data_IF_054436478407
#
_entry.id   IF_054436478407
#
_cell.length_a   1.000
_cell.length_b   1.000
_cell.length_c   1.000
_cell.angle_alpha   90.00
_cell.angle_beta   90.00
_cell.angle_gamma   90.00
#
_symmetry.space_group_name_H-M   'P 1'
#
loop_
_entity.id
_entity.type
_entity.pdbx_description
1 polymer ?
#
# COMPACT_ATOMS: atom_id res chain seq x y z
N UNK A 1 -31.62 -26.27 -14.23
CA UNK A 1 -30.18 -26.57 -14.64
C UNK A 1 -29.35 -26.19 -14.87
N UNK A 2 -28.62 -25.82 -13.52
CA UNK A 2 -27.64 -24.69 -13.76
C UNK A 2 -27.12 -24.13 -12.06
N UNK A 3 -27.28 -26.01 -11.28
CA UNK A 3 -26.85 -25.83 -10.27
C UNK A 3 -25.37 -27.54 -10.08
N UNK A 4 -24.44 -27.36 -10.60
CA UNK A 4 -23.83 -28.56 -10.88
C UNK A 4 -22.36 -27.82 -11.33
N UNK A 5 -22.06 -26.50 -10.76
CA UNK A 5 -20.95 -26.19 -10.82
C UNK A 5 -19.69 -25.54 -9.80
N UNK A 6 -20.37 -26.09 -8.33
CA UNK A 6 -19.81 -25.08 -6.79
C UNK A 6 -19.29 -26.46 -6.34
N UNK A 7 -18.67 -27.75 -6.74
CA UNK A 7 -18.45 -28.69 -6.16
C UNK A 7 -16.63 -28.96 -6.45
N UNK A 8 -16.20 -28.77 -7.98
CA UNK A 8 -14.95 -28.98 -8.35
C UNK A 8 -13.73 -28.13 -8.48
N UNK A 9 -13.49 -28.08 -6.40
CA UNK A 9 -12.46 -27.35 -6.36
C UNK A 9 -11.78 -27.88 -4.44
N UNK A 10 -12.03 -28.78 -4.62
CA UNK A 10 -11.61 -29.46 -2.77
C UNK A 10 -11.53 -30.40 -2.72
N UNK A 11 -10.50 -31.49 -3.79
CA UNK A 11 -10.16 -32.54 -3.24
C UNK A 11 -8.71 -32.79 -3.88
N UNK A 12 -7.64 -32.56 -3.07
CA UNK A 12 -6.30 -33.66 -3.16
C UNK A 12 -5.71 -33.46 -2.03
N UNK A 13 -6.37 -34.94 -1.18
CA UNK A 13 -6.23 -35.74 -0.09
C UNK A 13 -5.36 -37.05 -0.68
N UNK A 14 -4.59 -37.39 -0.82
CA UNK A 14 -4.30 -38.85 -1.30
C UNK A 14 -2.37 -39.13 -0.35
N UNK A 15 -3.09 -39.49 0.70
CA UNK A 15 -2.34 -40.94 1.25
C UNK A 15 -1.21 -41.35 1.53
N UNK A 16 -0.75 -41.10 3.19
CA UNK A 16 0.22 -41.75 3.56
C UNK A 16 0.97 -43.19 3.07
N UNK A 17 2.46 -43.59 3.13
CA UNK A 17 3.00 -44.38 3.20
C UNK A 17 4.06 -44.51 4.57
N UNK A 18 3.83 -45.15 5.05
CA UNK A 18 4.49 -45.52 6.88
C UNK A 18 5.32 -47.08 6.40
N UNK A 19 6.20 -47.40 6.37
CA UNK A 19 7.05 -48.79 6.16
C UNK A 19 7.99 -48.43 7.66
N UNK A 20 8.06 -49.62 8.09
CA UNK A 20 8.28 -49.73 9.69
C UNK A 20 9.82 -50.18 9.51
N UNK A 21 10.69 -49.91 10.50
CA UNK A 21 11.96 -50.40 10.77
C UNK A 21 13.13 -51.46 10.53
N UNK A 22 14.00 -51.46 10.54
CA UNK A 22 14.80 -51.01 11.38
C UNK A 22 16.47 -51.06 11.97
N UNK A 23 17.35 -50.79 11.87
CA UNK A 23 18.91 -51.20 12.34
C UNK A 23 19.70 -50.10 12.60
N UNK A 24 20.41 -50.20 13.84
CA UNK A 24 20.76 -49.58 14.63
C UNK A 24 22.23 -49.82 14.67
N UNK A 25 23.07 -48.27 13.71
CA UNK A 25 24.75 -48.44 13.93
C UNK A 25 25.17 -46.77 14.37
N UNK A 26 25.93 -46.99 15.28
CA UNK A 26 26.51 -45.58 16.07
C UNK A 26 27.48 -44.89 15.30
N UNK A 27 27.48 -43.89 15.26
CA UNK A 27 29.04 -43.05 15.13
C UNK A 27 29.36 -42.50 13.76
N UNK A 28 29.17 -41.41 13.28
CA UNK A 28 30.16 -40.29 13.61
C UNK A 28 29.63 -38.92 12.79
N UNK A 29 30.18 -37.94 13.98
CA UNK A 29 29.80 -36.78 14.02
C UNK A 29 30.59 -36.11 12.26
N UNK A 30 29.55 -34.72 12.18
CA UNK A 30 29.40 -33.61 11.35
C UNK A 30 28.03 -32.95 11.32
N UNK A 31 28.24 -31.86 11.82
CA UNK A 31 27.51 -30.32 12.19
C UNK A 31 27.17 -30.04 10.99
N UNK A 32 26.36 -30.66 9.84
CA UNK A 32 25.76 -29.49 8.63
C UNK A 32 26.58 -28.12 9.12
N UNK A 33 26.73 -27.11 8.69
CA UNK A 33 26.49 -25.58 8.37
C UNK A 33 25.26 -25.64 7.95
N UNK A 34 24.53 -25.08 8.52
CA UNK A 34 23.84 -23.64 7.94
C UNK A 34 23.32 -23.00 6.68
N UNK A 35 24.06 -23.35 5.44
CA UNK A 35 23.77 -22.18 4.47
C UNK A 35 23.15 -21.46 4.36
N UNK A 36 23.15 -20.68 4.98
CA UNK A 36 22.67 -18.85 4.81
C UNK A 36 22.70 -18.68 3.34
N UNK A 37 21.65 -19.00 2.79
CA UNK A 37 21.55 -18.32 1.34
C UNK A 37 21.62 -16.88 1.50
N UNK A 38 22.63 -16.21 1.57
CA UNK A 38 23.12 -14.66 1.42
C UNK A 38 22.40 -14.45 0.09
N UNK A 39 21.19 -13.91 0.20
CA UNK A 39 20.59 -13.25 -0.52
C UNK A 39 21.48 -12.04 -1.16
N UNK A 40 22.04 -12.12 -2.38
CA UNK A 40 22.93 -11.15 -2.58
C UNK A 40 22.10 -9.94 -3.55
N UNK A 41 20.93 -9.51 -2.49
CA UNK A 41 20.11 -8.37 -2.88
C UNK A 41 21.08 -7.18 -3.17
N UNK A 42 21.55 -6.97 -4.02
CA UNK A 42 22.05 -5.64 -4.66
C UNK A 42 20.96 -4.14 -4.21
N UNK A 43 20.27 -3.86 -3.40
CA UNK A 43 19.88 -2.87 -3.13
C UNK A 43 20.53 -1.55 -3.68
N UNK A 44 19.52 -1.31 -4.64
CA UNK A 44 19.15 0.10 -5.32
C UNK A 44 19.37 1.43 -4.44
N UNK A 45 20.78 1.81 -4.38
CA UNK A 45 21.35 3.27 -4.20
C UNK A 45 20.17 4.17 -3.39
N UNK A 46 19.12 4.07 -2.99
CA UNK A 46 18.44 5.14 -2.82
C UNK A 46 16.68 4.51 -2.37
N UNK A 47 16.65 3.40 -2.47
CA UNK A 47 15.33 2.97 -2.07
C UNK A 47 15.19 2.97 -0.65
N UNK A 48 13.78 3.44 -0.03
CA UNK A 48 13.58 2.73 1.41
C UNK A 48 14.25 1.81 1.57
N UNK A 49 14.56 1.62 3.53
CA UNK A 49 15.14 0.30 4.10
C UNK A 49 13.81 -0.83 3.78
N UNK A 50 14.48 -1.99 3.46
CA UNK A 50 13.12 -2.62 3.21
C UNK A 50 12.94 -2.92 1.70
N UNK A 51 12.97 -1.72 0.83
CA UNK A 51 11.78 -1.99 -0.25
C UNK A 51 12.54 -3.33 -1.00
N UNK A 52 11.78 -3.72 -1.64
CA UNK A 52 12.14 -5.00 -2.76
C UNK A 52 12.88 -5.06 -3.60
N UNK A 53 13.57 -5.60 -4.09
CA UNK A 53 14.37 -6.13 -5.43
C UNK A 53 13.23 -5.27 -6.51
N UNK A 54 13.03 -3.81 -6.82
CA UNK A 54 11.90 -3.43 -7.47
C UNK A 54 12.27 -2.33 -7.97
N UNK A 55 12.04 -1.65 -9.33
CA UNK A 55 11.96 -0.35 -9.87
C UNK A 55 11.06 0.18 -9.47
N UNK A 56 11.24 1.51 -9.31
CA UNK A 56 10.29 2.49 -8.49
C UNK A 56 9.34 2.86 -10.02
N UNK A 57 8.55 2.45 -10.15
CA UNK A 57 7.35 2.68 -11.12
C UNK A 57 6.24 4.51 -10.87
N UNK A 58 6.26 4.43 -10.06
CA UNK A 58 5.53 5.84 -9.87
C UNK A 58 5.83 6.69 -8.45
N UNK A 59 5.49 7.68 -8.48
CA UNK A 59 5.62 8.20 -7.10
C UNK A 59 4.91 9.59 -7.26
N UNK A 60 3.90 9.62 -5.89
CA UNK A 60 3.19 11.08 -5.82
C UNK A 60 3.46 11.52 -4.14
N UNK A 61 2.84 13.14 -4.21
CA UNK A 61 3.30 13.85 -2.76
C UNK A 61 1.65 14.16 -2.81
N UNK A 62 1.21 13.83 -1.54
CA UNK A 62 0.09 13.80 -0.74
C UNK A 62 0.47 15.57 0.02
N UNK A 63 0.01 16.70 -0.24
CA UNK A 63 0.55 18.17 0.42
C UNK A 63 -1.01 18.54 1.46
N UNK A 64 -0.29 18.98 2.63
CA UNK A 64 -1.37 19.45 2.92
C UNK A 64 -1.06 20.57 3.09
N UNK A 65 -2.62 21.27 2.78
CA UNK A 65 -2.88 23.03 2.68
C UNK A 65 -3.68 23.06 4.11
N UNK A 66 -3.66 24.70 4.15
CA UNK A 66 -4.46 25.19 5.37
C UNK A 66 -5.96 24.94 4.66
N UNK A 67 -6.73 25.18 5.69
CA UNK A 67 -8.08 25.05 5.66
C UNK A 67 -8.94 26.75 4.96
N UNK A 68 -8.37 27.24 3.79
CA UNK A 68 -8.45 28.25 2.63
C UNK A 68 -8.87 27.69 1.92
N UNK A 69 -10.37 28.58 1.37
CA UNK A 69 -10.38 28.57 0.67
C UNK A 69 -9.77 28.87 -0.92
N UNK A 70 -8.91 29.14 -1.12
CA UNK A 70 -7.44 29.20 -2.03
C UNK A 70 -7.12 28.12 -1.97
N UNK A 71 -7.86 26.90 -2.85
CA UNK A 71 -7.53 25.14 -2.96
C UNK A 71 -6.16 25.40 -3.79
N UNK A 72 -5.51 24.63 -4.04
CA UNK A 72 -4.07 24.49 -5.20
C UNK A 72 -4.66 24.04 -6.23
N UNK A 73 -4.56 25.06 -7.21
CA UNK A 73 -4.95 24.72 -8.74
C UNK A 73 -5.12 23.09 -9.29
N UNK A 74 -5.63 22.88 -9.52
CA UNK A 74 -5.45 21.75 -10.67
C UNK A 74 -4.49 21.23 -11.02
N UNK A 75 -3.44 22.03 -11.50
CA UNK A 75 -2.34 21.76 -12.11
C UNK A 75 -1.37 20.75 -12.21
N UNK A 76 -1.61 19.78 -11.97
CA UNK A 76 -1.13 18.28 -11.82
C UNK A 76 0.30 18.39 -12.21
N UNK A 77 1.33 19.16 -12.92
CA UNK A 77 2.63 19.46 -13.20
C UNK A 77 3.64 18.54 -12.15
N UNK A 78 3.51 17.76 -11.41
CA UNK A 78 3.90 17.05 -10.60
C UNK A 78 3.43 16.26 -9.44
N UNK A 79 2.59 15.36 -9.85
CA UNK A 79 2.15 13.87 -9.05
C UNK A 79 1.57 14.36 -7.82
N UNK A 80 0.77 15.59 -7.63
CA UNK A 80 0.30 15.88 -6.60
C UNK A 80 -1.10 15.68 -6.52
N UNK A 81 -1.41 15.51 -4.59
CA UNK A 81 -2.79 15.44 -4.30
C UNK A 81 -2.97 16.38 -2.94
N UNK A 82 -3.93 17.24 -3.16
CA UNK A 82 -3.76 18.22 -1.61
C UNK A 82 -4.65 18.17 -1.13
N UNK A 83 -4.65 18.14 0.23
CA UNK A 83 -5.41 17.24 1.40
C UNK A 83 -5.93 19.15 2.44
N UNK A 84 -6.16 18.98 3.04
CA UNK A 84 -6.36 20.11 4.47
C UNK A 84 -5.26 19.72 5.28
N UNK A 85 -4.28 20.36 5.85
CA UNK A 85 -3.33 20.18 6.87
C UNK A 85 -3.92 19.66 8.08
N UNK A 86 -4.87 19.84 8.58
CA UNK A 86 -6.14 19.58 10.03
C UNK A 86 -7.58 19.36 9.39
N UNK A 87 -7.84 18.06 9.09
CA UNK A 87 -9.46 18.06 9.11
C UNK A 87 -9.12 17.07 8.34
N UNK A 88 -9.89 16.97 7.27
CA UNK A 88 -10.19 15.65 6.79
C UNK A 88 -10.64 16.28 5.16
N UNK A 89 -9.95 14.94 4.46
CA UNK A 89 -10.23 14.98 2.67
C UNK A 89 -10.65 14.09 2.35
N UNK A 90 -11.12 13.72 1.27
CA UNK A 90 -11.31 12.62 0.39
C UNK A 90 -11.08 11.95 -1.18
N UNK A 91 -10.03 10.93 -1.12
CA UNK A 91 -9.29 11.19 -2.52
C UNK A 91 -10.41 9.47 -2.90
N UNK A 92 -10.84 9.28 -4.51
CA UNK A 92 -11.26 8.14 -4.77
C UNK A 92 -10.08 7.34 -5.29
N UNK A 93 -10.06 6.25 -5.93
CA UNK A 93 -8.84 4.92 -5.90
C UNK A 93 -9.45 4.19 -6.66
N UNK A 94 -8.99 4.68 -8.41
CA UNK A 94 -9.49 3.31 -8.99
C UNK A 94 -8.60 2.42 -9.61
N UNK A 95 -8.75 1.24 -9.92
CA UNK A 95 -8.16 -0.02 -10.60
C UNK A 95 -8.16 0.62 -12.45
N UNK A 96 -7.26 0.66 -12.69
CA UNK A 96 -6.48 0.65 -14.65
C UNK A 96 -5.10 0.40 -14.52
N UNK A 97 -5.25 0.22 -16.05
CA UNK A 97 -3.60 -0.35 -16.55
C UNK A 97 -2.52 0.84 -16.44
N UNK A 98 -2.82 2.05 -15.60
CA UNK A 98 -1.84 2.79 -15.93
C UNK A 98 -1.79 3.72 -14.42
N UNK A 99 -0.41 4.45 -13.79
CA UNK A 99 -0.43 5.50 -12.74
C UNK A 99 -1.01 6.86 -13.13
N UNK A 100 -1.73 7.54 -12.39
CA UNK A 100 -2.48 8.93 -12.51
C UNK A 100 -2.93 9.36 -11.96
N UNK A 101 -3.18 11.16 -12.29
CA UNK A 101 -4.00 11.99 -10.69
C UNK A 101 -4.89 12.39 -11.57
N UNK A 102 -6.25 12.27 -11.02
CA UNK A 102 -7.05 13.41 -11.59
C UNK A 102 -7.08 14.32 -10.86
N UNK A 103 -7.79 15.49 -11.08
CA UNK A 103 -8.36 16.45 -10.54
C UNK A 103 -9.51 17.26 -10.96
N UNK A 104 -10.26 17.40 -10.34
CA UNK A 104 -12.10 17.89 -11.07
C UNK A 104 -12.05 19.30 -9.84
N UNK A 105 -11.64 20.03 -10.52
CA UNK A 105 -12.04 21.51 -10.33
C UNK A 105 -13.98 21.51 -10.09
N UNK A 106 -14.14 21.36 -8.75
CA UNK A 106 -16.02 22.23 -8.56
C UNK A 106 -16.21 23.20 -7.76
N UNK A 107 -17.41 23.53 -7.65
CA UNK A 107 -17.82 24.56 -7.07
C UNK A 107 -18.19 24.57 -5.27
N UNK A 108 -17.61 23.06 -4.92
CA UNK A 108 -17.46 22.77 -3.40
C UNK A 108 -16.14 22.43 -3.52
N UNK A 109 -15.09 22.68 -3.97
CA UNK A 109 -13.82 22.13 -3.56
C UNK A 109 -13.13 21.14 -4.30
N UNK A 110 -11.91 20.91 -5.37
CA UNK A 110 -10.62 20.12 -6.04
C UNK A 110 -11.11 18.43 -5.29
N UNK A 111 -11.87 17.96 -6.13
CA UNK A 111 -11.66 16.24 -5.95
C UNK A 111 -10.43 15.52 -6.78
N UNK A 112 -10.23 15.04 -5.64
CA UNK A 112 -8.48 14.35 -6.10
C UNK A 112 -9.10 12.76 -6.78
N UNK A 113 -8.53 11.98 -7.71
CA UNK A 113 -8.78 10.38 -7.83
C UNK A 113 -7.44 10.09 -8.31
N UNK A 114 -7.37 9.19 -7.54
CA UNK A 114 -5.87 8.13 -7.89
C UNK A 114 -6.20 6.67 -9.04
N UNK A 115 -5.39 6.89 -9.89
CA UNK A 115 -5.65 5.72 -10.46
C UNK A 115 -4.50 5.08 -11.00
N UNK A 116 -4.29 3.16 -10.35
CA UNK A 116 -2.87 2.77 -10.30
C UNK A 116 -3.79 1.02 -10.81
N UNK A 117 -2.08 0.40 -11.24
CA UNK A 117 -2.49 -0.72 -12.04
C UNK A 117 -3.36 -1.80 -10.86
N UNK A 118 -3.74 -3.22 -10.84
CA UNK A 118 -4.28 -3.78 -10.31
C UNK A 118 -3.15 -4.46 -8.96
N UNK A 119 -3.83 -4.43 -7.54
CA UNK A 119 -3.24 -4.69 -6.56
C UNK A 119 -2.73 -6.10 -6.51
N UNK A 120 -1.68 -6.49 -5.89
CA UNK A 120 -0.54 -7.11 -6.11
C UNK A 120 0.52 -7.06 -7.40
N UNK A 121 0.63 -6.22 -8.14
CA UNK A 121 1.85 -5.26 -8.78
C UNK A 121 2.83 -5.11 -8.54
N UNK A 122 2.03 -3.99 -7.54
CA UNK A 122 3.20 -3.43 -6.63
C UNK A 122 3.33 -3.35 -4.86
N UNK A 123 4.14 -2.87 -4.93
CA UNK A 123 4.43 -2.35 -2.78
C UNK A 123 4.51 -0.68 -3.10
N UNK A 124 3.75 -0.13 -2.08
CA UNK A 124 4.11 0.90 -1.41
C UNK A 124 4.27 1.59 -0.47
N UNK A 125 5.28 2.41 -0.85
CA UNK A 125 6.16 3.01 0.86
C UNK A 125 5.75 4.27 0.69
N UNK A 126 5.27 4.63 2.09
CA UNK A 126 5.16 5.96 2.73
C UNK A 126 5.91 6.74 3.25
N UNK A 127 6.02 7.75 3.43
CA UNK A 127 6.53 8.77 4.53
C UNK A 127 6.11 10.11 4.47
N UNK A 128 6.33 10.62 5.78
CA UNK A 128 6.00 11.75 6.37
C UNK A 128 7.01 12.45 6.55
N UNK A 129 6.92 13.60 5.70
CA UNK A 129 7.43 15.16 5.80
C UNK A 129 7.67 15.77 6.29
N UNK A 130 8.09 17.21 7.10
CA UNK A 130 7.84 18.21 7.41
C UNK A 130 8.27 18.05 9.24
N UNK A 131 7.33 19.30 10.36
CA UNK A 131 8.06 19.16 11.79
C UNK A 131 7.27 17.78 12.42
N UNK A 132 7.91 17.49 13.31
CA UNK A 132 7.45 16.55 14.09
C UNK A 132 6.09 16.79 14.29
N UNK A 133 5.10 15.63 14.95
CA UNK A 133 4.14 15.53 15.38
C UNK A 133 2.59 15.99 14.27
N UNK A 134 3.03 15.89 12.66
CA UNK A 134 2.11 15.89 11.51
C UNK A 134 1.70 14.39 11.78
N UNK A 135 0.59 13.99 11.46
CA UNK A 135 -0.26 12.95 11.34
C UNK A 135 -0.72 12.57 10.22
N UNK A 136 -1.28 11.56 9.40
CA UNK A 136 -1.80 11.14 8.31
C UNK A 136 -2.35 10.10 8.58
N UNK A 137 -3.89 9.49 8.49
CA UNK A 137 -4.94 8.59 8.59
C UNK A 137 -5.38 8.75 7.31
N UNK A 138 -5.30 7.12 6.81
CA UNK A 138 -6.55 6.96 5.39
C UNK A 138 -7.28 5.86 5.87
N UNK A 139 -8.68 5.67 5.82
CA UNK A 139 -9.75 5.03 6.41
C UNK A 139 -10.00 4.51 4.54
N UNK A 140 -9.52 3.36 3.98
CA UNK A 140 -10.24 2.92 2.75
C UNK A 140 -11.86 2.31 2.83
N UNK A 141 -13.11 2.54 2.15
CA UNK A 141 -14.06 2.47 2.18
C UNK A 141 -14.19 2.04 0.31
N UNK A 142 -15.68 1.40 0.63
CA UNK A 142 -16.05 1.00 -0.37
C UNK A 142 -16.93 2.36 -0.62
N UNK A 143 -16.52 2.72 -2.20
CA UNK A 143 -17.18 4.26 -2.60
C UNK A 143 -18.73 4.39 -2.90
N UNK A 144 -19.47 3.51 -2.89
CA UNK A 144 -20.98 2.88 -2.68
C UNK A 144 -21.66 2.76 -1.57
N UNK A 145 -20.39 1.92 -0.68
CA UNK A 145 -20.83 2.08 0.78
C UNK A 145 -19.82 2.92 1.62
N UNK A 146 -20.43 3.79 2.37
CA UNK A 146 -19.35 4.63 2.57
C UNK A 146 -19.63 4.79 4.23
N UNK A 147 -20.86 4.32 4.41
CA UNK A 147 -21.33 4.16 5.75
C UNK A 147 -20.10 3.56 6.59
N UNK A 148 -19.57 2.12 6.11
CA UNK A 148 -19.22 1.10 6.55
C UNK A 148 -17.94 0.63 5.79
N UNK A 149 -16.81 1.59 6.75
CA UNK A 149 -15.41 1.93 5.84
C UNK A 149 -14.41 0.50 6.53
N UNK A 150 -14.68 -0.55 6.24
CA UNK A 150 -14.22 -1.99 6.63
C UNK A 150 -13.25 -2.18 6.16
N UNK A 151 -12.85 -1.89 4.71
CA UNK A 151 -11.75 -2.12 3.94
C UNK A 151 -10.29 -2.20 4.74
N UNK A 152 -9.72 -1.60 5.32
CA UNK A 152 -8.61 -1.17 6.12
C UNK A 152 -7.91 0.37 6.75
N UNK A 153 -7.12 0.10 7.30
CA UNK A 153 -6.96 1.86 7.89
C UNK A 153 -4.88 1.87 7.56
N UNK A 154 -4.53 2.62 7.36
CA UNK A 154 -3.42 3.25 7.44
C UNK A 154 -2.75 4.12 8.14
N UNK A 155 -2.03 4.34 9.29
CA UNK A 155 -1.97 5.40 10.15
C UNK A 155 -0.27 5.85 10.07
N UNK A 156 0.27 7.22 10.32
CA UNK A 156 1.69 7.37 9.97
C UNK A 156 1.99 8.32 10.81
N UNK A 157 2.51 8.75 11.56
CA UNK A 157 2.98 9.77 12.08
C UNK A 157 3.92 10.29 12.19
N UNK A 158 4.70 11.64 11.96
CA UNK A 158 5.91 12.33 11.82
C UNK A 158 6.62 12.35 13.41
N UNK A 159 7.51 11.67 13.72
CA UNK A 159 8.38 11.13 14.76
C UNK A 159 9.40 12.23 14.86
N UNK A 160 9.98 12.23 15.44
CA UNK A 160 11.61 13.43 15.48
C UNK A 160 12.66 12.83 15.09
N UNK A 161 13.51 13.66 14.54
CA UNK A 161 14.49 12.76 13.96
C UNK A 161 14.54 13.00 12.38
N UNK A 162 15.22 12.23 11.29
CA UNK A 162 15.28 11.36 9.87
C UNK A 162 13.72 10.49 9.93
N UNK A 163 13.12 11.07 8.69
CA UNK A 163 11.71 10.94 8.61
C UNK A 163 12.39 9.01 7.42
N UNK A 164 11.50 8.06 8.14
CA UNK A 164 11.68 7.01 6.90
C UNK A 164 10.28 6.51 6.97
N UNK A 165 10.60 5.80 5.15
CA UNK A 165 9.31 5.45 4.48
C UNK A 165 9.10 3.99 5.68
N UNK A 166 7.76 3.42 5.68
CA UNK A 166 6.65 2.46 6.06
C UNK A 166 6.02 1.89 4.90
N UNK A 167 6.15 0.79 4.94
CA UNK A 167 4.96 -0.39 4.11
C UNK A 167 3.57 0.31 4.42
N UNK A 168 2.98 1.06 3.13
CA UNK A 168 1.01 0.54 3.40
C UNK A 168 0.82 -0.36 2.82
N UNK A 169 -0.44 -0.89 3.91
CA UNK A 169 -1.64 -1.73 3.28
C UNK A 169 -1.49 -1.65 2.08
N UNK A 170 -1.49 -2.84 1.16
CA UNK A 170 -2.06 -2.94 -0.13
C UNK A 170 -3.68 -3.01 -0.03
N UNK A 171 -4.29 -3.46 0.86
CA UNK A 171 -5.65 -3.23 0.84
C UNK A 171 -6.46 -1.83 0.76
N UNK A 172 -5.30 -0.48 0.76
CA UNK A 172 -5.57 0.68 0.47
C UNK A 172 -6.10 0.81 -1.17
N UNK A 173 -5.53 -0.33 -2.13
CA UNK A 173 -6.24 -0.12 -3.45
C UNK A 173 -6.35 -1.38 -3.80
N UNK A 174 -7.21 -2.09 -2.70
CA UNK A 174 -8.51 -3.82 -3.16
C UNK A 174 -9.02 -3.75 -4.07
N UNK A 175 -9.11 -4.67 -5.05
CA UNK A 175 -9.87 -5.04 -6.30
C UNK A 175 -10.91 -5.53 -5.72
N UNK A 176 -11.23 -5.77 -4.26
CA UNK A 176 -12.91 -6.18 -4.08
C UNK A 176 -14.27 -5.85 -3.72
N UNK A 177 -13.75 -4.32 -3.86
CA UNK A 177 -14.63 -3.21 -4.14
C UNK A 177 -14.39 -2.65 -5.55
N UNK A 178 -15.40 -2.35 -5.99
CA UNK A 178 -15.79 -2.20 -7.61
C UNK A 178 -14.48 -0.40 -7.55
N UNK A 179 -15.04 0.36 -6.25
CA UNK A 179 -14.43 1.41 -6.05
C UNK A 179 -14.08 1.90 -5.03
N UNK A 180 -12.69 2.41 -4.41
CA UNK A 180 -12.28 2.40 -3.32
C UNK A 180 -12.43 4.28 -3.04
N UNK A 181 -13.25 4.59 -1.96
CA UNK A 181 -12.62 5.78 -1.38
C UNK A 181 -11.83 5.87 -0.17
N UNK A 182 -10.35 6.92 0.15
CA UNK A 182 -9.79 6.99 0.70
C UNK A 182 -10.52 8.39 1.37
N UNK A 183 -10.94 8.09 2.73
CA UNK A 183 -10.76 9.13 3.89
C UNK A 183 -9.88 9.49 4.39
N UNK A 184 -9.30 11.03 4.07
CA UNK A 184 -7.94 11.32 4.77
C UNK A 184 -8.18 12.43 6.29
N UNK A 185 -8.03 11.84 7.07
CA UNK A 185 -7.47 12.83 8.31
C UNK A 185 -6.27 13.20 8.49
N UNK A 186 -6.06 14.30 8.90
CA UNK A 186 -5.00 14.52 9.07
C UNK A 186 -5.04 15.69 10.50
N UNK A 187 -3.49 15.74 10.95
CA UNK A 187 -3.69 16.65 12.00
C UNK A 187 -2.01 17.74 11.83
N UNK A 188 -1.99 18.26 11.58
CA UNK A 188 -0.48 19.09 11.68
C UNK A 188 0.29 18.61 10.85
N UNK A 189 -0.35 17.97 9.29
CA UNK A 189 0.36 17.71 8.45
C UNK A 189 0.61 18.39 7.43
N UNK A 190 1.94 18.03 7.09
CA UNK A 190 2.44 18.88 5.40
C UNK A 190 2.57 18.13 4.57
N UNK A 191 3.73 17.24 4.29
CA UNK A 191 3.64 16.14 3.52
C UNK A 191 4.11 14.97 3.53
N UNK A 192 2.99 13.46 3.13
CA UNK A 192 3.57 12.41 2.78
C UNK A 192 4.27 12.09 0.84
N UNK A 193 5.03 11.55 0.97
CA UNK A 193 5.38 11.05 -0.13
C UNK A 193 5.25 9.27 -0.54
N UNK A 194 4.98 9.34 -1.28
CA UNK A 194 4.66 8.00 -1.79
C UNK A 194 4.95 7.39 -2.91
N UNK A 195 5.90 6.21 -2.93
CA UNK A 195 6.43 5.36 -3.58
C UNK A 195 6.32 4.09 -4.30
N UNK A 196 5.95 3.78 -5.16
CA UNK A 196 4.82 2.44 -5.69
C UNK A 196 6.33 1.48 -6.31
N UNK A 197 6.62 0.54 -5.99
CA UNK A 197 7.73 -0.01 -6.54
C UNK A 197 6.70 -1.39 -7.34
N UNK A 198 7.51 -2.10 -8.36
CA UNK A 198 6.94 -3.20 -8.92
C UNK A 198 7.05 -4.54 -8.33
N UNK A 199 6.68 -5.27 -7.93
CA UNK A 199 6.89 -6.79 -7.39
C UNK A 199 7.48 -7.76 -8.28
#
# INVERSE_FOLDING_TARGET
>A
MKLILAIIMKIIASTIIAVLAGTASAALRGEEPKRELKSNSRALKGGPPGSPEGKKVFSFNMVGHPKDPTIPSCNNNGNRIFVESTGNSKIEVYQDSSYDIFCQQGNGGDKYALSVPDVGTFDVYVRILGKPDGTLDITACDLYDTDECLVDTFSIKRNTGKSSFTVATNQLFSDKYEDILWKVETDNFKVAQFWFYEL
#
